data_IF_022033473210
#
_entry.id   IF_022033473210
#
_cell.length_a   1.000
_cell.length_b   1.000
_cell.length_c   1.000
_cell.angle_alpha   90.00
_cell.angle_beta   90.00
_cell.angle_gamma   90.00
#
_symmetry.space_group_name_H-M   'P 1'
#
loop_
_entity.id
_entity.type
_entity.pdbx_description
1 polymer ?
#
# COMPACT_ATOMS: atom_id res chain seq x y z
N UNK A 1 -11.87 52.84 -37.06
CA UNK A 1 -11.85 51.42 -38.05
C UNK A 1 -10.32 51.44 -38.27
N UNK A 2 -10.05 50.66 -38.63
CA UNK A 2 -10.53 49.00 -39.09
C UNK A 2 -9.35 48.12 -38.06
N UNK A 3 -10.27 47.15 -37.39
CA UNK A 3 -10.34 45.44 -37.72
C UNK A 3 -8.42 44.90 -37.21
N UNK A 4 -8.44 43.91 -36.54
CA UNK A 4 -7.37 43.05 -36.05
C UNK A 4 -7.23 42.24 -35.84
N UNK A 5 -8.16 42.27 -35.24
CA UNK A 5 -8.49 40.47 -34.13
C UNK A 5 -9.19 39.22 -34.75
N UNK A 6 -9.28 39.66 -36.17
CA UNK A 6 -10.18 38.02 -36.44
C UNK A 6 -9.04 36.87 -36.91
N UNK A 7 -7.88 36.75 -37.16
CA UNK A 7 -6.65 36.02 -37.33
C UNK A 7 -6.24 35.49 -36.45
N UNK A 8 -6.00 35.28 -35.13
CA UNK A 8 -5.26 34.57 -33.86
C UNK A 8 -6.49 33.64 -33.22
N UNK A 9 -7.60 33.59 -33.68
CA UNK A 9 -8.99 32.97 -33.00
C UNK A 9 -9.19 32.08 -33.83
N UNK A 10 -9.02 31.54 -35.27
CA UNK A 10 -8.68 30.49 -36.16
C UNK A 10 -7.61 29.41 -35.77
N UNK A 11 -6.44 29.58 -35.00
CA UNK A 11 -5.30 28.43 -34.73
C UNK A 11 -5.98 27.95 -33.45
N UNK A 12 -7.06 28.89 -32.67
CA UNK A 12 -7.12 27.88 -31.56
C UNK A 12 -8.17 26.94 -31.71
N UNK A 13 -9.23 26.69 -32.64
CA UNK A 13 -10.32 26.16 -32.79
C UNK A 13 -9.88 24.53 -33.36
N UNK A 14 -8.86 24.50 -34.02
CA UNK A 14 -8.07 22.98 -34.86
C UNK A 14 -7.91 22.27 -34.09
N UNK A 15 -7.25 22.22 -32.97
CA UNK A 15 -6.65 21.41 -31.52
C UNK A 15 -7.55 20.85 -30.74
N UNK A 16 -8.69 21.37 -30.68
CA UNK A 16 -10.36 20.59 -29.85
C UNK A 16 -10.36 19.45 -30.54
N UNK A 17 -10.25 18.79 -32.19
CA UNK A 17 -11.31 17.79 -32.96
C UNK A 17 -10.71 16.92 -32.92
N UNK A 18 -9.65 16.38 -31.85
CA UNK A 18 -8.47 15.30 -31.93
C UNK A 18 -8.85 14.04 -30.69
N UNK A 19 -10.03 14.23 -29.84
CA UNK A 19 -10.17 13.46 -28.68
C UNK A 19 -11.53 12.88 -28.26
N UNK A 20 -12.54 12.52 -29.56
CA UNK A 20 -13.95 11.68 -29.53
C UNK A 20 -13.75 10.65 -30.50
N UNK A 21 -13.39 9.88 -29.80
CA UNK A 21 -13.73 8.58 -30.27
C UNK A 21 -13.11 7.38 -29.69
N UNK A 22 -14.48 6.46 -28.85
CA UNK A 22 -14.30 5.46 -28.66
C UNK A 22 -15.63 5.16 -27.72
N UNK A 23 -16.71 5.29 -28.06
CA UNK A 23 -18.09 4.92 -27.30
C UNK A 23 -18.34 3.84 -28.39
N UNK A 24 -18.63 2.37 -28.41
CA UNK A 24 -19.29 1.66 -28.62
C UNK A 24 -19.50 0.43 -28.25
N UNK A 25 -21.13 0.56 -27.99
CA UNK A 25 -22.05 -0.11 -27.05
C UNK A 25 -22.35 -1.44 -28.14
N UNK A 26 -22.67 -3.01 -27.83
CA UNK A 26 -23.36 -3.61 -28.49
C UNK A 26 -22.41 -4.58 -28.67
N UNK A 27 -23.53 -5.89 -28.35
CA UNK A 27 -23.51 -7.19 -28.85
C UNK A 27 -23.12 -8.64 -27.86
N UNK A 28 -24.14 -9.16 -27.20
CA UNK A 28 -24.46 -10.75 -26.98
C UNK A 28 -24.03 -11.22 -28.51
N UNK A 29 -23.33 -12.55 -27.84
CA UNK A 29 -23.53 -13.96 -28.64
C UNK A 29 -22.07 -14.75 -28.13
N UNK A 30 -22.58 -15.91 -27.58
CA UNK A 30 -21.73 -17.30 -27.49
C UNK A 30 -21.55 -17.62 -28.72
N UNK A 31 -20.15 -17.99 -28.73
CA UNK A 31 -19.56 -19.49 -28.98
C UNK A 31 -18.80 -20.09 -28.72
N UNK A 32 -18.80 -21.18 -28.81
CA UNK A 32 -18.28 -22.36 -27.95
C UNK A 32 -16.82 -22.72 -29.10
N UNK A 33 -15.80 -22.68 -28.66
CA UNK A 33 -14.70 -23.93 -29.35
C UNK A 33 -13.63 -23.65 -28.46
N UNK A 34 -12.95 -24.84 -28.06
CA UNK A 34 -11.57 -24.85 -27.05
C UNK A 34 -10.01 -24.86 -27.94
N UNK A 35 -9.35 -23.47 -27.76
CA UNK A 35 -7.89 -23.36 -28.64
C UNK A 35 -7.28 -23.78 -26.90
N UNK A 36 -6.92 -24.51 -26.99
CA UNK A 36 -5.39 -24.94 -26.17
C UNK A 36 -4.67 -24.04 -26.49
N UNK A 37 -3.87 -23.22 -25.89
CA UNK A 37 -3.24 -22.21 -26.22
C UNK A 37 -1.96 -22.06 -24.63
N UNK A 38 -0.88 -22.31 -24.61
CA UNK A 38 0.02 -22.81 -23.42
C UNK A 38 -0.01 -21.88 -22.79
N UNK A 39 0.06 -22.51 -21.15
CA UNK A 39 -0.21 -21.17 -20.05
C UNK A 39 1.08 -20.42 -19.69
N UNK A 40 0.78 -19.23 -20.28
CA UNK A 40 1.49 -18.23 -19.28
C UNK A 40 0.87 -17.96 -17.86
N UNK A 41 1.69 -18.46 -16.96
CA UNK A 41 1.44 -17.61 -15.56
C UNK A 41 1.56 -16.47 -15.45
N UNK A 42 0.72 -15.79 -15.90
CA UNK A 42 0.23 -14.65 -15.75
C UNK A 42 -0.51 -14.77 -14.32
N UNK A 43 0.21 -14.87 -13.28
CA UNK A 43 -0.61 -14.76 -11.47
C UNK A 43 -0.49 -13.47 -11.26
N UNK A 44 -1.62 -12.99 -11.48
CA UNK A 44 -1.89 -11.95 -11.11
C UNK A 44 -1.58 -12.15 -9.79
N UNK A 45 -0.79 -11.33 -8.76
CA UNK A 45 -0.79 -11.43 -7.53
C UNK A 45 -2.11 -10.50 -7.13
N UNK A 46 -2.90 -11.51 -6.47
CA UNK A 46 -3.74 -11.47 -5.90
C UNK A 46 -3.19 -10.82 -4.61
N UNK A 47 -3.34 -10.04 -4.53
CA UNK A 47 -2.53 -8.94 -3.03
C UNK A 47 -3.14 -9.89 -2.14
N UNK A 48 -2.94 -10.99 -1.54
CA UNK A 48 -3.03 -11.57 -0.50
C UNK A 48 -2.89 -10.54 0.74
N UNK A 49 -4.14 -10.27 0.91
CA UNK A 49 -4.67 -9.88 2.32
C UNK A 49 -4.30 -10.29 3.30
N UNK A 50 -3.28 -9.47 4.41
CA UNK A 50 -2.55 -10.64 5.34
C UNK A 50 -3.11 -10.85 6.29
N UNK A 51 -2.93 -12.28 6.38
CA UNK A 51 -4.25 -13.46 7.09
C UNK A 51 -4.12 -12.22 8.50
N UNK A 52 -4.99 -12.08 8.57
CA UNK A 52 -5.63 -11.36 10.16
C UNK A 52 -4.81 -12.04 11.30
N UNK A 53 -3.55 -11.49 11.80
CA UNK A 53 -2.94 -12.06 12.57
C UNK A 53 -3.56 -11.70 14.23
N UNK A 54 -3.72 -13.40 15.01
CA UNK A 54 -4.45 -13.34 16.54
C UNK A 54 -3.23 -12.89 17.58
N UNK A 55 -3.74 -11.61 17.93
CA UNK A 55 -2.93 -11.10 19.52
C UNK A 55 -2.22 -9.44 18.74
N UNK A 56 -2.83 -8.80 17.36
CA UNK A 56 -2.58 -7.58 17.53
C UNK A 56 -3.88 -6.48 17.49
N UNK A 57 -5.08 -7.03 18.38
CA UNK A 57 -6.39 -6.01 18.93
C UNK A 57 -5.55 -5.69 20.57
N UNK A 58 -4.61 -5.62 20.91
CA UNK A 58 -4.23 -5.14 22.41
C UNK A 58 -3.08 -4.32 22.01
N UNK A 59 -2.49 -4.65 20.85
CA UNK A 59 -1.17 -3.53 20.52
C UNK A 59 -1.52 -1.83 20.52
N UNK A 60 -1.14 -1.05 21.31
CA UNK A 60 -1.21 0.42 21.53
C UNK A 60 0.05 0.97 20.63
N UNK A 61 -0.96 1.97 19.53
CA UNK A 61 0.24 2.22 18.64
C UNK A 61 0.13 4.07 18.77
N UNK A 62 -0.40 4.38 20.18
CA UNK A 62 -0.99 6.09 20.28
C UNK A 62 0.38 6.41 20.79
N UNK A 63 0.62 7.39 20.41
CA UNK A 63 1.97 8.46 21.01
C UNK A 63 1.92 9.96 20.92
N UNK A 64 2.39 10.65 21.99
CA UNK A 64 2.18 12.31 21.99
C UNK A 64 3.62 12.70 21.41
N UNK A 65 4.68 12.12 21.72
CA UNK A 65 6.21 12.60 21.36
C UNK A 65 7.26 10.90 21.05
N UNK A 66 8.19 11.32 20.19
CA UNK A 66 8.98 10.43 19.74
C UNK A 66 10.01 9.33 20.55
N UNK A 67 9.38 9.68 21.39
CA UNK A 67 10.30 8.83 22.79
C UNK A 67 9.29 8.02 23.70
N UNK A 68 8.21 8.03 23.31
CA UNK A 68 7.09 7.25 23.38
C UNK A 68 7.08 5.90 22.46
N UNK A 69 7.80 5.69 21.36
CA UNK A 69 7.70 4.70 20.36
C UNK A 69 9.18 4.16 20.52
N UNK A 70 8.88 2.69 20.61
CA UNK A 70 9.85 1.34 20.70
C UNK A 70 10.03 0.76 19.76
N UNK A 71 10.35 0.13 19.63
CA UNK A 71 10.40 -1.01 18.55
C UNK A 71 10.52 -2.39 19.72
N UNK A 72 9.25 -2.85 19.30
CA UNK A 72 8.83 -4.26 20.36
C UNK A 72 8.13 -5.29 19.31
N UNK A 73 8.85 -6.57 19.32
CA UNK A 73 7.96 -7.73 18.93
C UNK A 73 6.58 -7.97 18.90
N UNK A 74 5.76 -8.03 18.28
CA UNK A 74 4.19 -7.96 18.41
C UNK A 74 3.86 -9.07 18.15
N UNK A 75 4.81 -10.02 17.73
CA UNK A 75 4.19 -11.15 16.97
C UNK A 75 3.86 -11.71 15.90
N UNK A 76 3.81 -12.26 15.12
CA UNK A 76 2.66 -13.00 14.14
C UNK A 76 2.77 -14.69 13.73
N UNK A 77 2.52 -15.04 13.17
CA UNK A 77 1.97 -16.34 12.45
C UNK A 77 2.78 -16.55 11.63
N UNK A 78 4.33 -15.70 11.30
CA UNK A 78 5.05 -15.97 10.89
C UNK A 78 6.55 -15.83 11.40
N UNK A 79 6.25 -15.62 12.73
CA UNK A 79 7.22 -15.55 14.02
C UNK A 79 7.42 -13.99 14.29
N UNK A 80 9.00 -13.95 14.49
CA UNK A 80 9.46 -12.22 15.10
C UNK A 80 8.51 -11.16 14.00
N UNK A 81 8.42 -10.27 14.40
CA UNK A 81 7.48 -9.32 13.91
C UNK A 81 7.70 -7.74 14.32
N UNK A 82 8.92 -7.37 14.27
CA UNK A 82 9.05 -6.02 15.07
C UNK A 82 8.14 -5.10 14.17
N UNK A 83 7.79 -4.00 15.33
CA UNK A 83 6.56 -2.70 15.16
C UNK A 83 7.07 -1.79 16.10
N UNK A 84 6.97 -0.93 15.83
CA UNK A 84 7.03 0.37 16.63
C UNK A 84 5.47 1.20 17.36
N UNK A 85 5.57 0.33 18.47
CA UNK A 85 4.12 0.69 19.26
C UNK A 85 5.04 1.81 20.74
N UNK A 86 3.59 1.93 21.11
CA UNK A 86 3.48 2.68 22.56
C UNK A 86 4.53 1.91 23.10
N UNK A 87 5.74 2.31 24.45
CA UNK A 87 6.94 1.30 25.02
C UNK A 87 5.34 0.80 26.56
N UNK A 88 4.65 1.45 26.38
CA UNK A 88 3.57 0.84 27.21
C UNK A 88 2.53 -0.32 26.93
N UNK A 89 2.62 -0.34 24.93
CA UNK A 89 1.94 -1.49 25.05
C UNK A 89 2.01 -2.47 25.46
N UNK A 90 0.94 -3.33 25.32
CA UNK A 90 0.98 -4.83 25.82
C UNK A 90 1.59 -5.47 24.33
N UNK A 91 2.31 -7.06 24.42
CA UNK A 91 2.41 -7.69 23.32
C UNK A 91 2.68 -9.28 23.99
N UNK A 92 2.34 -9.65 23.14
CA UNK A 92 2.33 -11.38 23.51
C UNK A 92 2.60 -12.14 22.50
N UNK A 93 4.25 -12.28 21.89
CA UNK A 93 4.28 -13.12 20.55
C UNK A 93 4.22 -14.32 20.78
N UNK A 94 4.40 -14.81 21.98
CA UNK A 94 4.26 -16.20 22.68
C UNK A 94 3.49 -16.79 22.19
N UNK A 95 2.08 -15.74 22.97
CA UNK A 95 0.40 -16.59 22.17
C UNK A 95 0.18 -16.49 21.39
N UNK A 96 0.43 -15.32 20.39
CA UNK A 96 0.29 -15.19 18.87
C UNK A 96 1.20 -16.63 18.50
N UNK A 97 1.91 -17.16 18.46
CA UNK A 97 2.87 -18.26 18.16
C UNK A 97 2.17 -19.64 18.44
N UNK A 98 1.74 -19.49 19.62
CA UNK A 98 0.71 -20.67 19.84
C UNK A 98 -0.60 -20.95 19.84
N UNK A 99 -0.76 -20.12 19.47
CA UNK A 99 -2.84 -19.81 18.33
C UNK A 99 -2.57 -20.44 17.14
N UNK A 100 -1.39 -19.48 16.08
CA UNK A 100 -1.03 -19.73 14.98
C UNK A 100 -0.52 -21.78 15.10
N UNK A 101 0.26 -21.80 15.61
CA UNK A 101 0.72 -23.11 15.93
C UNK A 101 -0.26 -24.34 15.77
N UNK A 102 -1.50 -24.24 17.09
CA UNK A 102 -2.35 -24.50 16.67
C UNK A 102 -3.90 -24.52 15.37
N UNK A 103 -3.80 -23.48 15.16
CA UNK A 103 -4.38 -23.34 13.61
C UNK A 103 -3.89 -23.58 12.92
N UNK A 104 -2.57 -24.07 12.21
CA UNK A 104 -1.92 -24.49 11.34
C UNK A 104 -1.49 -23.62 10.41
N UNK A 105 -1.43 -22.68 10.50
CA UNK A 105 -1.22 -21.27 10.12
C UNK A 105 0.16 -20.61 9.96
N UNK A 106 1.10 -21.52 10.28
CA UNK A 106 2.61 -21.26 10.75
C UNK A 106 2.94 -20.69 9.15
N UNK A 107 3.88 -19.73 9.11
CA UNK A 107 4.48 -19.23 7.36
C UNK A 107 5.92 -18.83 7.75
N UNK A 108 6.83 -18.53 6.78
CA UNK A 108 7.54 -17.68 6.78
C UNK A 108 7.26 -16.15 6.10
N UNK A 109 7.88 -15.38 6.94
CA UNK A 109 7.48 -13.82 6.25
C UNK A 109 8.31 -13.11 6.17
N UNK A 110 8.68 -12.26 5.13
CA UNK A 110 9.87 -11.52 4.95
C UNK A 110 9.62 -9.77 5.53
N UNK A 111 9.90 -9.61 6.86
CA UNK A 111 9.54 -8.36 7.45
C UNK A 111 10.98 -7.63 7.32
N UNK A 112 10.61 -6.10 7.11
CA UNK A 112 11.20 -5.23 6.41
C UNK A 112 11.83 -4.34 8.48
N UNK A 113 13.55 -4.18 7.87
CA UNK A 113 13.88 -4.05 9.02
C UNK A 113 13.67 -2.50 9.53
N UNK A 114 13.59 -2.57 10.70
CA UNK A 114 12.96 -0.88 11.22
C UNK A 114 14.13 -0.65 11.83
N UNK A 115 15.02 0.63 11.49
CA UNK A 115 16.09 1.21 12.31
C UNK A 115 15.63 2.37 13.66
N UNK A 116 14.25 3.03 12.82
CA UNK A 116 13.83 3.97 14.35
C UNK A 116 12.75 3.80 14.16
N UNK A 117 11.92 4.35 15.22
CA UNK A 117 10.43 4.71 15.28
C UNK A 117 10.32 6.57 15.52
N UNK A 118 9.48 6.57 14.89
CA UNK A 118 8.86 8.09 15.20
C UNK A 118 7.30 7.97 15.43
N UNK A 119 7.34 9.16 16.12
CA UNK A 119 5.42 9.65 16.58
C UNK A 119 5.34 10.47 15.15
N UNK A 120 4.28 10.52 14.65
CA UNK A 120 3.18 10.91 13.04
C UNK A 120 1.84 10.75 13.05
N UNK A 121 1.56 11.90 13.59
CA UNK A 121 0.07 11.71 13.48
C UNK A 121 -0.73 11.49 15.03
N UNK A 122 -0.03 11.08 15.78
CA UNK A 122 0.02 10.55 17.36
C UNK A 122 0.07 8.96 17.29
N UNK A 123 0.65 8.64 16.46
CA UNK A 123 0.83 6.76 15.79
C UNK A 123 2.40 6.51 15.86
N UNK A 124 3.10 5.82 16.21
CA UNK A 124 3.61 5.37 16.29
C UNK A 124 4.85 4.56 15.14
N UNK A 125 5.01 5.16 14.41
CA UNK A 125 5.70 4.35 12.90
C UNK A 125 6.86 4.08 12.78
N UNK A 126 7.14 3.15 12.25
CA UNK A 126 8.36 2.75 11.67
C UNK A 126 9.35 3.62 10.72
N UNK A 127 10.32 3.67 10.84
CA UNK A 127 11.34 4.86 9.70
C UNK A 127 12.14 3.22 9.38
N UNK A 128 12.10 2.86 7.95
CA UNK A 128 13.05 2.73 7.44
C UNK A 128 14.29 3.23 6.77
N UNK A 129 14.92 2.78 6.46
CA UNK A 129 16.40 3.93 6.11
C UNK A 129 16.22 4.74 4.76
N UNK A 130 15.37 4.17 3.98
CA UNK A 130 15.05 4.98 2.62
C UNK A 130 14.18 5.80 2.68
N UNK A 131 13.24 5.92 3.97
CA UNK A 131 12.00 6.92 3.79
C UNK A 131 12.20 8.29 5.09
N UNK A 132 13.54 8.73 4.85
CA UNK A 132 13.75 10.01 5.35
C UNK A 132 13.17 11.01 4.63
N UNK A 133 11.62 11.52 4.62
CA UNK A 133 11.41 12.07 3.77
C UNK A 133 12.46 13.18 3.05
N UNK A 134 12.82 12.72 1.40
CA UNK A 134 13.60 14.07 0.47
C UNK A 134 12.90 15.32 0.81
N UNK A 135 13.73 15.98 1.75
CA UNK A 135 13.52 17.50 1.83
C UNK A 135 13.27 18.19 0.61
N UNK A 136 11.47 18.50 0.33
CA UNK A 136 11.23 18.87 -0.37
C UNK A 136 11.70 20.23 -0.86
N UNK A 137 13.41 20.32 -0.83
CA UNK A 137 13.80 21.48 -1.90
C UNK A 137 13.06 22.50 -2.48
N UNK A 138 12.02 23.75 -1.93
CA UNK A 138 11.61 24.51 -2.76
C UNK A 138 12.44 25.59 -2.69
N UNK A 139 13.15 25.41 -4.10
CA UNK A 139 13.67 26.32 -5.18
C UNK A 139 13.36 27.74 -4.85
N UNK A 140 13.60 28.76 -4.49
CA UNK A 140 14.07 29.97 -4.67
C UNK A 140 15.12 30.60 -5.67
#
# INVERSE_FOLDING_TARGET
MPQGSRTTRLTAMALCLLLAACAGDGGKSSSNSPSVEPAAPGASAAEVAPAADPGIDHVDYHCESDEQCVIKDIGSCCGYRPACVNIDSPTDPAGVKAACERDGTMSICGFPAINACQCVANRCEGVSGSNAALPATGEK
#
